data_IF_135515939609
#
_entry.id   IF_135515939609
#
_cell.length_a   1.000
_cell.length_b   1.000
_cell.length_c   1.000
_cell.angle_alpha   90.00
_cell.angle_beta   90.00
_cell.angle_gamma   90.00
#
_symmetry.space_group_name_H-M   'P 1'
#
loop_
_entity.id
_entity.type
_entity.pdbx_description
1 polymer ?
#
# COMPACT_ATOMS: atom_id res chain seq x y z
N UNK A 1 -23.28 1.55 38.58
CA UNK A 1 -21.95 1.42 38.23
C UNK A 1 -21.61 2.16 37.02
N UNK A 2 -22.14 1.86 36.04
CA UNK A 2 -21.59 2.59 34.56
C UNK A 2 -22.43 4.00 33.98
N UNK A 3 -23.06 4.74 34.93
CA UNK A 3 -23.17 6.22 35.35
C UNK A 3 -22.39 7.09 36.15
N UNK A 4 -21.48 6.62 37.14
CA UNK A 4 -20.80 6.83 37.73
C UNK A 4 -19.39 6.70 37.00
N UNK A 5 -19.23 6.10 36.23
CA UNK A 5 -17.73 6.20 35.69
C UNK A 5 -18.18 7.10 34.36
N UNK A 6 -19.28 7.29 33.79
CA UNK A 6 -19.70 8.80 32.94
C UNK A 6 -19.52 9.99 33.14
N UNK A 7 -19.66 10.68 34.83
CA UNK A 7 -20.01 11.35 35.48
C UNK A 7 -18.94 11.61 35.79
N UNK A 8 -17.66 10.66 36.00
CA UNK A 8 -16.47 11.47 36.58
C UNK A 8 -15.42 10.76 35.62
N UNK A 9 -15.39 10.87 34.68
CA UNK A 9 -14.46 10.62 33.09
C UNK A 9 -13.36 11.47 33.59
N UNK A 10 -12.85 12.12 34.20
CA UNK A 10 -11.89 13.23 34.60
C UNK A 10 -10.97 12.69 35.09
N UNK A 11 -11.94 11.90 36.64
CA UNK A 11 -10.74 10.81 37.44
C UNK A 11 -9.95 9.81 36.88
N UNK A 12 -10.54 9.63 35.52
CA UNK A 12 -9.75 8.50 34.89
C UNK A 12 -8.88 8.49 33.63
N UNK A 13 -8.88 9.92 33.50
CA UNK A 13 -8.13 10.22 32.41
C UNK A 13 -6.39 10.00 33.02
N UNK A 14 -5.57 9.57 31.95
CA UNK A 14 -4.22 9.53 32.02
C UNK A 14 -2.95 10.39 31.85
N UNK A 15 -2.43 10.90 32.49
CA UNK A 15 -1.11 11.88 32.34
C UNK A 15 -0.54 11.66 30.67
N UNK A 16 0.19 12.33 30.35
CA UNK A 16 0.97 11.83 29.04
C UNK A 16 1.91 11.10 29.12
N UNK A 17 2.53 11.20 30.04
CA UNK A 17 3.98 10.46 30.95
C UNK A 17 3.16 9.35 31.24
N UNK A 18 1.91 8.68 31.90
CA UNK A 18 1.40 7.17 32.30
C UNK A 18 0.97 7.07 30.85
N UNK A 19 0.55 7.37 29.60
CA UNK A 19 0.25 7.10 28.44
C UNK A 19 1.64 6.30 27.64
N UNK A 20 2.84 7.75 27.77
CA UNK A 20 3.72 6.99 26.87
C UNK A 20 4.48 5.51 27.53
N UNK A 21 4.28 5.33 29.13
CA UNK A 21 5.03 4.01 29.93
C UNK A 21 4.46 3.15 29.43
N UNK A 22 2.52 3.57 29.35
CA UNK A 22 2.01 2.22 28.97
C UNK A 22 2.04 1.90 27.53
N UNK A 23 2.65 2.71 27.00
CA UNK A 23 2.43 2.19 25.41
C UNK A 23 3.77 2.00 25.05
N UNK A 24 5.02 2.32 25.55
CA UNK A 24 5.98 2.34 25.62
C UNK A 24 6.08 0.04 25.84
N UNK A 25 5.73 -0.17 27.60
CA UNK A 25 5.69 -1.24 27.58
C UNK A 25 4.28 -2.15 26.92
N UNK A 26 3.80 -1.62 25.93
CA UNK A 26 3.08 -2.92 24.93
C UNK A 26 4.04 -2.81 23.84
N UNK A 27 5.10 -1.78 23.08
CA UNK A 27 5.33 -1.77 22.52
C UNK A 27 6.45 -3.43 22.43
N UNK A 28 7.15 -2.63 23.87
CA UNK A 28 8.11 -4.06 24.20
C UNK A 28 7.70 -5.79 24.31
N UNK A 29 6.06 -5.27 24.79
CA UNK A 29 5.89 -7.13 24.92
C UNK A 29 5.54 -7.37 23.55
N UNK A 30 5.20 -6.78 22.17
CA UNK A 30 4.75 -6.87 21.55
C UNK A 30 5.81 -6.89 20.40
N UNK A 31 7.32 -6.49 20.77
CA UNK A 31 8.46 -6.93 20.19
C UNK A 31 8.78 -8.35 20.39
N UNK A 32 8.74 -8.41 21.89
CA UNK A 32 9.20 -10.00 22.58
C UNK A 32 8.49 -11.14 22.43
N UNK A 33 7.02 -10.73 22.08
CA UNK A 33 6.31 -12.02 21.69
C UNK A 33 5.98 -12.83 20.46
N UNK A 34 6.37 -13.91 19.73
CA UNK A 34 5.78 -13.94 18.59
C UNK A 34 4.14 -14.67 18.43
N UNK A 35 3.47 -15.02 19.84
CA UNK A 35 2.70 -15.58 20.05
C UNK A 35 1.60 -14.12 19.53
N UNK A 36 1.93 -12.77 20.49
CA UNK A 36 0.97 -11.74 20.12
C UNK A 36 0.75 -10.93 18.92
N UNK A 37 1.95 -11.11 17.90
CA UNK A 37 2.60 -11.01 16.70
C UNK A 37 1.32 -11.71 16.00
N UNK A 38 1.59 -13.27 15.93
CA UNK A 38 0.75 -13.91 15.41
C UNK A 38 -0.73 -13.64 15.42
N UNK A 39 -1.21 -13.54 16.62
CA UNK A 39 -2.91 -13.07 17.30
C UNK A 39 -3.07 -11.83 16.77
N UNK A 40 -1.98 -10.85 16.68
CA UNK A 40 -2.82 -9.60 16.12
C UNK A 40 -2.61 -9.40 14.69
N UNK A 41 -2.06 -10.52 13.90
CA UNK A 41 -1.88 -10.67 12.16
C UNK A 41 -3.17 -11.56 12.20
N UNK A 42 -3.87 -13.02 12.88
CA UNK A 42 -4.84 -13.23 12.59
C UNK A 42 -6.19 -12.79 12.89
N UNK A 43 -5.72 -11.17 13.76
CA UNK A 43 -7.06 -10.57 14.07
C UNK A 43 -7.25 -9.17 12.59
N UNK A 44 -6.07 -8.87 12.39
CA UNK A 44 -5.99 -7.78 11.04
C UNK A 44 -6.28 -8.45 10.01
N UNK A 45 -5.99 -10.05 9.67
CA UNK A 45 -6.19 -10.63 8.30
C UNK A 45 -8.23 -10.68 8.38
N UNK A 46 -8.71 -11.42 9.64
CA UNK A 46 -10.04 -11.68 9.62
C UNK A 46 -10.52 -10.14 9.56
N UNK A 47 -10.29 -9.28 10.06
CA UNK A 47 -10.91 -7.99 10.00
C UNK A 47 -10.76 -7.37 8.39
N UNK A 48 -9.37 -7.71 7.84
CA UNK A 48 -9.59 -8.28 5.96
C UNK A 48 -10.60 -8.24 5.40
N UNK A 49 -10.64 -9.48 5.69
CA UNK A 49 -11.43 -10.73 5.03
C UNK A 49 -12.91 -10.09 4.60
N UNK A 50 -13.80 -9.66 5.95
CA UNK A 50 -14.51 -9.46 6.31
C UNK A 50 -15.10 -8.17 5.85
N UNK A 51 -14.28 -6.95 5.63
CA UNK A 51 -14.54 -5.46 5.57
C UNK A 51 -13.41 -5.12 4.54
N UNK A 52 -13.86 -5.64 3.03
CA UNK A 52 -12.81 -5.55 1.94
C UNK A 52 -13.37 -3.91 1.39
N UNK A 53 -14.26 -3.32 1.60
CA UNK A 53 -14.40 -2.21 1.15
C UNK A 53 -14.29 -0.82 2.19
N UNK A 54 -14.42 -1.40 3.36
CA UNK A 54 -13.39 -0.54 4.61
C UNK A 54 -12.00 -0.49 4.43
N UNK A 55 -11.69 -2.00 4.08
CA UNK A 55 -10.00 -1.58 3.70
C UNK A 55 -9.80 -0.78 2.23
N UNK A 56 -10.40 -1.23 1.04
CA UNK A 56 -10.54 -0.06 0.03
C UNK A 56 -10.30 1.21 0.34
N UNK A 57 -11.07 1.88 0.80
CA UNK A 57 -11.41 3.30 1.11
C UNK A 57 -10.13 3.83 2.20
N UNK A 58 -9.90 2.97 2.98
CA UNK A 58 -8.69 3.19 4.09
C UNK A 58 -7.43 3.76 3.22
N UNK A 59 -7.56 2.48 2.38
CA UNK A 59 -6.12 2.72 1.78
C UNK A 59 -6.03 3.73 0.51
N UNK A 60 -6.70 4.53 0.05
CA UNK A 60 -7.59 4.68 -1.55
C UNK A 60 -7.54 6.56 -0.41
N UNK A 61 -7.48 7.06 0.52
CA UNK A 61 -7.27 7.92 1.68
C UNK A 61 -6.26 8.53 1.40
N UNK A 62 -4.92 7.49 1.47
CA UNK A 62 -3.54 7.64 1.53
C UNK A 62 -3.21 8.40 0.74
N UNK A 63 -3.71 8.09 -0.96
CA UNK A 63 -3.81 9.03 -2.22
C UNK A 63 -4.60 10.06 -2.49
N UNK A 64 -5.41 10.37 -1.55
CA UNK A 64 -6.61 11.47 -1.61
C UNK A 64 -7.51 11.03 -2.35
N UNK A 65 -7.74 9.92 -2.63
CA UNK A 65 -9.24 9.10 -3.41
C UNK A 65 -9.72 8.90 -2.73
N UNK A 66 -10.92 8.53 -3.37
CA UNK A 66 -12.59 8.57 -3.06
C UNK A 66 -12.82 6.69 -3.60
N UNK A 67 -13.43 6.43 -3.47
CA UNK A 67 -13.70 4.85 -4.47
C UNK A 67 -14.44 5.16 -5.27
N UNK A 68 -15.36 6.13 -5.75
CA UNK A 68 -15.95 6.36 -6.24
C UNK A 68 -14.70 6.99 -7.42
N UNK A 69 -13.62 7.79 -7.87
CA UNK A 69 -12.67 8.09 -8.22
C UNK A 69 -11.70 6.72 -8.90
N UNK A 70 -11.17 6.12 -7.61
CA UNK A 70 -10.82 4.38 -8.11
C UNK A 70 -11.98 4.04 -9.20
N UNK A 71 -13.01 3.62 -9.30
CA UNK A 71 -13.08 3.18 -9.99
C UNK A 71 -13.69 3.84 -11.16
N UNK A 72 -13.68 5.03 -11.26
CA UNK A 72 -14.37 5.79 -12.43
C UNK A 72 -12.85 5.69 -13.34
N UNK A 73 -11.33 5.22 -12.65
CA UNK A 73 -10.14 5.84 -13.40
C UNK A 73 -9.84 3.84 -13.75
N UNK A 74 -10.73 2.61 -13.17
CA UNK A 74 -11.07 1.63 -13.32
C UNK A 74 -11.72 1.23 -15.16
N UNK A 75 -12.52 2.35 -14.75
CA UNK A 75 -13.72 1.65 -16.12
C UNK A 75 -12.84 2.47 -17.55
N UNK A 76 -12.13 3.86 -16.74
CA UNK A 76 -11.36 4.84 -18.05
C UNK A 76 -10.10 3.71 -19.11
N UNK A 77 -9.95 2.76 -18.01
CA UNK A 77 -8.37 1.84 -18.29
C UNK A 77 -9.67 0.44 -18.81
N UNK A 78 -10.43 0.11 -19.18
CA UNK A 78 -11.21 -0.92 -19.34
C UNK A 78 -10.59 -1.86 -18.35
N UNK A 79 -10.27 -1.57 -17.11
CA UNK A 79 -10.18 -2.53 -16.07
C UNK A 79 -9.26 -2.97 -15.97
N UNK A 80 -7.65 -2.98 -16.85
CA UNK A 80 -6.61 -3.24 -17.09
C UNK A 80 -5.52 -2.69 -17.02
N UNK A 81 -4.38 -3.30 -16.29
CA UNK A 81 -3.09 -2.12 -15.92
C UNK A 81 -2.55 -1.05 -17.14
N UNK A 82 -2.38 -0.06 -16.64
CA UNK A 82 -2.40 1.59 -17.83
C UNK A 82 -0.85 1.42 -18.26
N UNK A 83 -0.08 0.37 -18.10
CA UNK A 83 1.24 -0.18 -18.38
C UNK A 83 1.27 -1.14 -19.71
N UNK A 84 1.18 -2.28 -18.80
CA UNK A 84 0.68 -3.77 -20.06
C UNK A 84 -0.35 -4.06 -20.19
N UNK A 85 -1.61 -3.60 -19.70
CA UNK A 85 -2.88 -3.79 -20.76
C UNK A 85 -3.54 -5.50 -19.70
N UNK A 86 -2.69 -5.73 -19.00
CA UNK A 86 -2.84 -6.65 -18.44
C UNK A 86 -3.79 -6.73 -16.93
N UNK A 87 -4.65 -8.01 -16.31
CA UNK A 87 -4.81 -7.88 -15.29
C UNK A 87 -3.93 -8.16 -13.69
N UNK A 88 -4.56 -8.04 -12.40
CA UNK A 88 -3.82 -7.83 -11.61
C UNK A 88 -4.05 -9.27 -10.45
N UNK A 89 -2.96 -10.04 -10.49
CA UNK A 89 -2.97 -11.14 -9.79
C UNK A 89 -3.92 -11.16 -8.32
N UNK A 90 -3.15 -10.21 -7.98
CA UNK A 90 -4.26 -10.10 -6.89
C UNK A 90 -5.87 -9.70 -7.06
N UNK A 91 -6.29 -9.75 -7.80
CA UNK A 91 -7.85 -9.39 -8.26
C UNK A 91 -8.12 -8.01 -7.99
N UNK A 92 -7.26 -6.86 -7.98
CA UNK A 92 -7.22 -5.29 -8.00
C UNK A 92 -5.93 -4.63 -8.57
N UNK A 93 -6.40 -3.71 -9.39
CA UNK A 93 -5.14 -3.07 -9.86
C UNK A 93 -4.97 -1.95 -8.73
N UNK A 94 -3.44 -1.32 -8.76
CA UNK A 94 -2.43 -0.47 -7.36
C UNK A 94 -2.66 0.58 -8.10
N UNK A 95 -3.13 1.51 -6.82
CA UNK A 95 -3.12 2.55 -7.16
C UNK A 95 -1.40 3.76 -7.39
N UNK A 96 -1.38 3.97 -8.66
CA UNK A 96 0.12 4.21 -8.96
C UNK A 96 0.26 6.11 -8.78
N UNK A 97 1.45 6.77 -7.80
CA UNK A 97 1.41 7.57 -7.72
C UNK A 97 2.80 8.29 -7.72
N UNK A 98 3.00 9.70 -7.92
CA UNK A 98 4.12 10.39 -8.28
C UNK A 98 4.68 10.29 -6.64
N UNK A 99 5.62 10.02 -6.45
CA UNK A 99 6.21 10.11 -4.91
C UNK A 99 6.48 11.49 -5.03
N UNK A 100 6.84 12.47 -5.62
CA UNK A 100 7.05 13.68 -5.27
C UNK A 100 6.19 14.26 -5.17
N UNK A 101 5.08 14.05 -5.85
CA UNK A 101 3.88 15.39 -5.68
C UNK A 101 2.51 14.71 -5.01
N UNK A 102 2.03 13.34 -4.73
CA UNK A 102 1.50 12.80 -4.29
C UNK A 102 0.56 12.51 -5.25
N UNK A 103 0.58 12.97 -6.94
CA UNK A 103 -0.30 12.89 -8.03
C UNK A 103 -0.33 11.69 -8.63
N UNK A 104 -1.91 10.75 -8.59
CA UNK A 104 -2.04 9.44 -8.99
C UNK A 104 -1.96 9.75 -10.58
N UNK A 105 -1.39 8.70 -11.24
CA UNK A 105 -1.00 8.49 -12.36
C UNK A 105 -1.98 7.67 -13.03
N UNK A 106 -1.97 6.63 -12.36
CA UNK A 106 -3.34 5.27 -13.08
C UNK A 106 -3.31 4.52 -12.13
N UNK A 107 -3.80 3.20 -12.34
CA UNK A 107 -3.98 1.73 -12.11
C UNK A 107 -3.37 0.88 -13.03
N UNK A 108 -2.34 0.48 -12.02
CA UNK A 108 -1.42 -0.70 -12.76
C UNK A 108 -1.33 -1.98 -11.82
N UNK A 109 -0.75 -2.91 -12.70
CA UNK A 109 -0.96 -4.67 -12.09
C UNK A 109 0.02 -4.67 -10.88
N UNK A 110 0.08 -5.51 -10.07
CA UNK A 110 1.26 -5.44 -8.93
C UNK A 110 2.49 -5.68 -9.80
N UNK A 111 3.04 -6.82 -10.69
CA UNK A 111 4.13 -6.38 -11.27
C UNK A 111 4.80 -4.92 -11.85
N UNK A 112 3.96 -4.29 -12.85
CA UNK A 112 4.44 -2.99 -13.26
C UNK A 112 4.86 -2.03 -12.10
N UNK A 113 4.00 -2.07 -11.12
CA UNK A 113 4.02 -1.27 -9.98
C UNK A 113 5.32 -1.90 -9.03
N UNK A 114 5.15 -2.42 -9.01
CA UNK A 114 6.71 -3.14 -8.39
C UNK A 114 8.05 -2.86 -9.18
N UNK A 115 7.95 -3.11 -10.29
CA UNK A 115 8.92 -2.91 -11.46
C UNK A 115 9.71 -1.79 -11.55
N UNK A 116 8.66 -0.37 -11.70
CA UNK A 116 8.22 0.83 -11.45
C UNK A 116 9.52 1.36 -10.37
N UNK A 117 8.66 0.78 -9.22
CA UNK A 117 9.57 1.35 -8.10
C UNK A 117 10.71 0.71 -7.63
N UNK A 118 11.03 -0.52 -8.05
CA UNK A 118 12.37 -1.15 -8.39
C UNK A 118 13.57 -0.68 -9.38
N UNK A 119 12.90 -0.11 -10.52
CA UNK A 119 13.83 0.95 -11.74
C UNK A 119 13.94 2.28 -11.08
N UNK A 120 13.28 2.56 -9.64
CA UNK A 120 13.62 3.85 -9.30
C UNK A 120 12.70 5.32 -9.77
N UNK A 121 11.26 4.40 -10.09
CA UNK A 121 10.36 5.07 -10.22
C UNK A 121 10.72 6.79 -11.29
N UNK A 122 11.20 6.65 -12.21
CA UNK A 122 11.77 8.04 -12.75
C UNK A 122 11.82 7.71 -14.12
N UNK A 123 11.83 9.02 -14.80
CA UNK A 123 11.85 8.16 -16.67
C UNK A 123 13.47 8.18 -17.32
N UNK A 124 14.49 9.10 -16.17
CA UNK A 124 15.79 8.91 -16.57
C UNK A 124 16.38 7.48 -16.05
N UNK A 125 15.81 6.47 -15.29
CA UNK A 125 16.40 5.09 -14.40
C UNK A 125 15.41 4.21 -15.53
N UNK A 126 14.45 4.32 -16.35
CA UNK A 126 13.87 3.72 -17.15
C UNK A 126 14.12 3.52 -18.10
N UNK A 127 14.79 4.67 -18.69
CA UNK A 127 15.57 4.96 -19.88
C UNK A 127 17.06 4.17 -20.11
N UNK A 128 17.73 4.15 -18.70
CA UNK A 128 19.17 2.95 -18.71
C UNK A 128 18.55 1.77 -19.32
N UNK A 129 17.45 1.42 -18.09
CA UNK A 129 17.21 0.09 -18.25
C UNK A 129 16.99 0.05 -19.94
N UNK A 130 15.97 0.24 -20.56
CA UNK A 130 15.76 0.15 -21.70
C UNK A 130 17.04 0.39 -22.57
N UNK A 131 18.05 1.38 -22.71
CA UNK A 131 19.46 1.38 -23.11
C UNK A 131 20.34 -0.09 -22.90
N UNK A 132 20.36 -0.42 -21.85
CA UNK A 132 21.38 -1.66 -21.80
C UNK A 132 20.34 -2.97 -22.64
N UNK A 133 18.96 -3.08 -22.55
CA UNK A 133 18.37 -4.38 -23.03
C UNK A 133 18.85 -3.74 -24.72
N UNK A 134 19.00 -3.09 -24.81
CA UNK A 134 18.95 -2.68 -26.55
C UNK A 134 20.64 -3.03 -26.84
N UNK A 135 21.25 -2.65 -25.74
CA UNK A 135 22.52 -2.80 -26.35
C UNK A 135 23.02 -4.33 -26.37
N UNK A 136 22.30 -5.23 -25.49
CA UNK A 136 22.27 -6.41 -25.46
C UNK A 136 21.45 -7.25 -27.01
N UNK A 137 20.72 -6.82 -27.44
CA UNK A 137 19.90 -7.43 -28.69
C UNK A 137 20.83 -6.97 -29.37
N UNK A 138 21.13 -5.90 -29.61
CA UNK A 138 22.65 -5.30 -30.98
C UNK A 138 23.05 -6.43 -31.05
N UNK A 139 23.81 -6.94 -29.89
CA UNK A 139 24.86 -8.01 -29.74
C UNK A 139 24.57 -9.32 -30.19
N UNK A 140 23.51 -9.53 -29.98
CA UNK A 140 22.71 -10.87 -30.32
C UNK A 140 22.21 -10.75 -32.32
N UNK A 141 21.94 -10.31 -32.52
CA UNK A 141 21.91 -9.97 -33.81
C UNK A 141 23.03 -9.60 -35.22
N UNK A 142 24.23 -9.11 -33.96
CA UNK A 142 25.70 -9.50 -35.20
C UNK A 142 26.07 -10.59 -34.62
N UNK A 143 25.92 -11.24 -34.12
CA UNK A 143 26.18 -12.76 -33.92
C UNK A 143 25.74 -13.77 -34.81
N UNK A 144 24.32 -13.18 -35.35
CA UNK A 144 24.04 -14.67 -36.21
C UNK A 144 23.95 -14.59 -37.58
N UNK A 145 24.71 -13.29 -38.12
CA UNK A 145 25.41 -13.37 -39.48
C UNK A 145 26.92 -13.83 -39.81
#
# INVERSE_FOLDING_TARGET
MRIYYQNNKDKFVRTEEQNNLRNEYRRKRYAESSELREKAREQANGWRKRNPEKRLANVLKTFGITVEQYYAMHESQNGVCAICGGNSSSGRLRVDHCHSTGKVRGLLCDSCNLGLGKLGDTAKSLEKALLYLRAAEEQVENTDN
#
